data_IF_915318208323
#
_entry.id   IF_915318208323
#
_cell.length_a   1.000
_cell.length_b   1.000
_cell.length_c   1.000
_cell.angle_alpha   90.00
_cell.angle_beta   90.00
_cell.angle_gamma   90.00
#
_symmetry.space_group_name_H-M   'P 1'
#
loop_
_entity.id
_entity.type
_entity.pdbx_description
1 polymer ?
#
# COMPACT_ATOMS: atom_id res chain seq x y z
N UNK A 1 19.25 -37.81 -1.16
CA UNK A 1 19.48 -36.18 -0.70
C UNK A 1 18.26 -35.75 -1.48
N UNK A 2 17.11 -35.17 -0.41
CA UNK A 2 15.88 -34.24 -0.86
C UNK A 2 16.43 -33.26 -1.54
N UNK A 3 16.13 -32.91 -3.10
CA UNK A 3 16.85 -31.51 -3.83
C UNK A 3 15.89 -30.30 -2.71
N UNK A 4 16.32 -29.67 -1.92
CA UNK A 4 15.47 -28.50 -1.76
C UNK A 4 15.05 -27.24 -3.21
N UNK A 5 13.77 -27.46 -3.65
CA UNK A 5 13.33 -26.84 -4.29
C UNK A 5 13.41 -25.12 -3.88
N UNK A 6 14.78 -24.62 -3.83
CA UNK A 6 14.48 -22.93 -3.37
C UNK A 6 13.73 -22.63 -3.97
N UNK A 7 12.18 -22.09 -3.02
CA UNK A 7 10.99 -21.22 -3.96
C UNK A 7 12.18 -19.84 -3.95
N UNK A 8 11.66 -19.82 -5.47
CA UNK A 8 11.99 -18.88 -6.05
C UNK A 8 11.09 -17.43 -5.20
N UNK A 9 10.87 -16.57 -4.34
CA UNK A 9 10.13 -15.70 -4.24
C UNK A 9 9.57 -14.88 -5.10
N UNK A 10 10.51 -14.76 -5.35
CA UNK A 10 10.47 -12.94 -6.47
C UNK A 10 10.35 -13.84 -7.76
N UNK A 11 9.52 -14.09 -8.95
CA UNK A 11 8.86 -13.80 -9.95
C UNK A 11 9.10 -12.64 -11.11
N UNK A 12 10.16 -13.09 -11.60
CA UNK A 12 10.54 -11.78 -12.86
C UNK A 12 9.49 -11.72 -13.52
N UNK A 13 8.51 -10.34 -13.58
CA UNK A 13 7.20 -10.57 -14.28
C UNK A 13 7.11 -9.14 -14.52
N UNK A 14 6.71 -8.93 -15.74
CA UNK A 14 6.08 -7.31 -16.09
C UNK A 14 4.34 -7.21 -14.90
N UNK A 15 4.81 -6.13 -14.65
CA UNK A 15 3.43 -5.36 -13.65
C UNK A 15 2.30 -5.77 -14.23
N UNK A 16 1.97 -5.65 -15.13
CA UNK A 16 0.25 -5.92 -15.80
C UNK A 16 0.42 -7.45 -15.46
N UNK A 17 1.09 -8.55 -15.52
CA UNK A 17 1.25 -10.00 -15.59
C UNK A 17 0.94 -10.68 -13.92
N UNK A 18 0.72 -9.98 -13.21
CA UNK A 18 0.70 -9.35 -11.61
C UNK A 18 -0.70 -9.87 -11.03
N UNK A 19 -1.60 -10.31 -11.75
CA UNK A 19 -3.14 -10.79 -11.41
C UNK A 19 -2.76 -11.95 -10.54
N UNK A 20 -1.85 -13.10 -10.40
CA UNK A 20 -1.76 -13.80 -8.92
C UNK A 20 -1.81 -12.60 -7.63
N UNK A 21 -2.56 -12.68 -6.96
CA UNK A 21 -2.94 -12.12 -5.73
C UNK A 21 -3.60 -10.66 -5.35
N UNK A 22 -4.55 -10.39 -6.45
CA UNK A 22 -5.40 -9.88 -6.04
C UNK A 22 -6.64 -9.70 -4.84
N UNK A 23 -6.53 -8.72 -3.96
CA UNK A 23 -7.31 -8.77 -2.84
C UNK A 23 -8.45 -9.57 -3.01
N UNK A 24 -9.17 -9.09 -3.93
CA UNK A 24 -10.68 -10.16 -4.71
C UNK A 24 -10.77 -11.12 -5.18
N UNK A 25 -9.60 -12.12 -4.97
CA UNK A 25 -9.16 -13.27 -4.92
C UNK A 25 -9.73 -13.85 -3.37
N UNK A 26 -9.20 -13.22 -2.25
CA UNK A 26 -8.87 -13.46 -1.21
C UNK A 26 -10.50 -13.06 -0.16
N UNK A 27 -10.96 -12.16 -0.59
CA UNK A 27 -11.70 -11.78 0.11
C UNK A 27 -13.12 -10.55 -0.92
N UNK A 28 -14.42 -10.88 -0.61
CA UNK A 28 -15.50 -10.18 -1.41
C UNK A 28 -15.63 -9.03 -0.74
N UNK A 29 -15.28 -8.73 0.73
CA UNK A 29 -15.71 -7.41 1.58
C UNK A 29 -14.07 -7.57 2.25
N UNK A 30 -13.42 -5.98 2.42
CA UNK A 30 -12.43 -5.93 3.13
C UNK A 30 -11.60 -5.12 2.95
N UNK A 31 -10.72 -4.33 4.33
CA UNK A 31 -9.44 -3.39 3.84
C UNK A 31 -8.30 -3.94 4.08
N UNK A 32 -7.30 -4.05 2.84
CA UNK A 32 -5.62 -4.46 3.11
C UNK A 32 -4.96 -2.72 3.12
N UNK A 33 -4.26 -3.43 4.15
CA UNK A 33 -3.60 -1.80 4.29
C UNK A 33 -2.20 -2.42 4.40
N UNK A 34 -1.10 -1.66 3.48
CA UNK A 34 -0.03 -1.60 3.54
C UNK A 34 0.41 -0.46 4.09
N UNK A 35 1.57 0.11 5.12
CA UNK A 35 2.01 1.01 5.52
C UNK A 35 3.66 0.82 6.11
N UNK A 36 4.43 1.91 5.33
CA UNK A 36 5.81 2.36 6.01
C UNK A 36 6.16 3.41 7.29
N UNK A 37 6.56 3.50 7.81
CA UNK A 37 6.85 3.96 9.19
C UNK A 37 8.54 4.91 8.33
N UNK A 38 8.96 5.95 9.37
CA UNK A 38 9.85 6.65 9.07
C UNK A 38 11.59 6.03 9.20
N UNK A 39 11.62 5.88 7.68
CA UNK A 39 13.34 5.13 7.43
C UNK A 39 14.14 6.51 7.87
N UNK A 40 14.96 5.56 8.68
CA UNK A 40 16.29 6.86 9.48
C UNK A 40 17.18 7.29 7.97
N UNK A 41 16.82 7.11 7.31
CA UNK A 41 17.81 7.29 5.96
C UNK A 41 17.26 8.64 5.40
N UNK A 42 15.70 8.45 5.14
CA UNK A 42 15.11 10.14 4.35
C UNK A 42 13.67 10.18 4.86
N UNK A 43 13.41 9.89 6.14
CA UNK A 43 12.84 10.71 6.68
C UNK A 43 11.33 10.19 6.08
N UNK A 44 10.72 9.52 5.39
CA UNK A 44 9.74 9.32 4.58
C UNK A 44 9.00 7.96 5.37
N UNK A 45 7.44 8.18 5.15
CA UNK A 45 6.14 6.74 5.34
C UNK A 45 5.55 6.36 4.38
N UNK A 46 4.22 6.00 4.11
CA UNK A 46 3.26 5.42 3.15
C UNK A 46 2.45 4.79 4.14
N UNK A 47 0.98 4.75 3.46
CA UNK A 47 -0.41 4.27 3.52
C UNK A 47 -0.45 4.42 1.88
N UNK A 48 -0.87 2.50 2.06
CA UNK A 48 -1.83 2.26 0.90
C UNK A 48 -2.88 1.58 1.14
N UNK A 49 -3.81 1.86 0.78
CA UNK A 49 -5.05 1.19 1.12
C UNK A 49 -6.07 0.58 0.29
N UNK A 50 -6.22 -0.78 -0.03
CA UNK A 50 -7.37 -1.26 -1.01
C UNK A 50 -8.17 -1.68 0.07
N UNK A 51 -9.47 -0.92 -0.53
CA UNK A 51 -10.92 -1.47 -0.21
C UNK A 51 -11.49 -2.43 -1.10
N UNK A 52 -12.07 -3.37 -0.74
CA UNK A 52 -12.89 -4.52 -2.00
C UNK A 52 -14.11 -4.64 -0.98
N UNK A 53 -14.98 -4.01 -1.78
CA UNK A 53 -16.80 -4.63 -1.59
C UNK A 53 -17.02 -5.00 -3.09
N UNK A 54 -17.33 -6.36 -3.03
CA UNK A 54 -17.77 -7.28 -4.18
C UNK A 54 -16.79 -7.37 -5.18
N UNK A 55 -17.16 -6.28 -6.49
CA UNK A 55 -16.45 -6.34 -8.02
C UNK A 55 -15.72 -5.33 -7.88
N UNK A 56 -16.16 -4.24 -6.81
CA UNK A 56 -15.24 -2.85 -6.37
C UNK A 56 -14.01 -2.96 -5.88
N UNK A 57 -13.17 -2.73 -6.28
CA UNK A 57 -11.59 -2.11 -5.85
C UNK A 57 -11.38 -1.07 -5.34
N UNK A 58 -11.84 -0.15 -4.53
CA UNK A 58 -10.79 1.26 -4.48
C UNK A 58 -9.48 1.16 -3.59
N UNK A 59 -8.45 1.96 -4.70
CA UNK A 59 -6.97 1.69 -4.26
C UNK A 59 -6.57 3.00 -3.75
N UNK A 60 -6.18 3.77 -2.60
CA UNK A 60 -5.84 5.09 -2.53
C UNK A 60 -4.30 4.97 -1.95
N UNK A 61 -2.83 5.74 -2.43
CA UNK A 61 -1.78 6.26 -1.50
C UNK A 61 -1.43 7.02 -1.06
N UNK A 62 -0.87 7.42 0.25
CA UNK A 62 -0.58 8.57 0.65
C UNK A 62 1.28 8.96 1.25
N UNK A 63 1.27 9.61 0.91
CA UNK A 63 3.11 9.65 1.42
C UNK A 63 3.54 10.43 2.17
N UNK A 64 3.98 10.52 3.16
CA UNK A 64 4.36 11.27 4.16
C UNK A 64 5.51 11.43 4.20
N UNK A 65 6.34 12.63 4.65
CA UNK A 65 7.48 13.15 5.05
C UNK A 65 7.50 13.44 6.78
N UNK A 66 8.32 13.18 7.32
CA UNK A 66 8.71 13.44 9.03
C UNK A 66 9.61 14.68 8.88
N UNK A 67 9.19 15.56 9.00
CA UNK A 67 10.10 16.65 9.56
C UNK A 67 10.37 16.77 10.70
N UNK A 68 9.50 18.30 11.07
CA UNK A 68 9.17 18.21 12.81
C UNK A 68 7.71 17.47 12.78
N UNK A 69 7.26 17.37 12.46
CA UNK A 69 5.40 17.16 12.15
C UNK A 69 5.34 15.98 11.27
N UNK A 70 4.56 15.05 10.81
CA UNK A 70 4.21 14.46 9.46
C UNK A 70 3.44 14.78 8.54
N UNK A 71 3.96 15.37 7.67
CA UNK A 71 2.96 15.81 6.60
C UNK A 71 3.13 15.12 5.04
N UNK A 72 1.95 15.53 4.67
CA UNK A 72 1.12 14.37 3.01
C UNK A 72 2.55 15.87 2.30
N UNK A 73 2.92 14.43 1.91
CA UNK A 73 3.57 15.36 0.43
C UNK A 73 3.43 14.54 -1.08
N UNK A 74 2.46 13.60 -0.68
CA UNK A 74 1.83 12.46 -2.07
C UNK A 74 0.47 12.39 -2.11
N UNK A 75 -0.28 12.22 -2.60
CA UNK A 75 -1.48 10.98 -2.63
C UNK A 75 -2.22 11.31 -3.65
N UNK A 76 -2.77 9.56 -4.02
CA UNK A 76 -3.02 9.11 -5.54
C UNK A 76 -4.08 8.24 -5.01
N UNK A 77 -5.42 8.93 -5.48
CA UNK A 77 -6.82 7.89 -5.32
C UNK A 77 -7.62 8.69 -4.38
N UNK A 78 -7.18 9.38 -3.55
CA UNK A 78 -7.87 10.11 -2.48
C UNK A 78 -7.37 12.12 -2.60
N UNK A 79 -8.58 12.68 -2.25
CA UNK A 79 -8.29 13.83 -2.02
C UNK A 79 -7.32 14.32 -0.97
N UNK A 80 -6.52 15.40 -1.41
CA UNK A 80 -5.52 15.84 -0.07
C UNK A 80 -6.63 16.54 0.70
N UNK A 81 -7.70 17.01 0.36
CA UNK A 81 -8.65 17.84 1.33
C UNK A 81 -9.07 16.92 2.37
N UNK A 82 -9.51 15.75 1.88
CA UNK A 82 -10.15 14.36 2.87
C UNK A 82 -9.12 14.26 3.56
N UNK A 83 -8.01 14.10 3.01
CA UNK A 83 -6.59 13.92 4.28
C UNK A 83 -6.48 15.07 5.64
N UNK A 84 -6.75 16.17 5.01
CA UNK A 84 -6.41 17.14 5.76
C UNK A 84 -7.12 17.27 7.14
N UNK A 85 -8.39 16.13 8.00
CA UNK A 85 -8.83 16.59 8.95
C UNK A 85 -8.04 15.11 9.52
N UNK A 86 -6.83 14.55 9.24
CA UNK A 86 -6.15 13.95 10.45
C UNK A 86 -5.44 14.76 10.88
N UNK A 87 -4.58 16.06 10.57
CA UNK A 87 -3.70 16.97 11.18
C UNK A 87 -3.87 17.65 12.34
N UNK A 88 -4.86 17.53 13.25
CA UNK A 88 -5.28 17.94 14.63
C UNK A 88 -4.84 16.82 15.32
N UNK A 89 -4.07 17.31 16.26
CA UNK A 89 -3.57 17.17 17.95
C UNK A 89 -2.23 18.06 17.77
#
# INVERSE_FOLDING_TARGET
>A
MKKINKTQVHKKQPSEKNHQRLISQFTDSGIFVWYSSNTKVNNYGSLMVHIVNNSNIKTFYIGFKKNKEWNVINSIGVNKKELGFFKKK
#
